data_IF_862778978643
#
_entry.id   IF_862778978643
#
_cell.length_a   1.000
_cell.length_b   1.000
_cell.length_c   1.000
_cell.angle_alpha   90.00
_cell.angle_beta   90.00
_cell.angle_gamma   90.00
#
_symmetry.space_group_name_H-M   'P 1'
#
loop_
_entity.id
_entity.type
_entity.pdbx_description
1 polymer ?
#
# COMPACT_ATOMS: atom_id res chain seq x y z
N UNK A 1 9.01 -0.66 16.65
CA UNK A 1 9.85 -0.92 17.76
C UNK A 1 9.90 -0.02 18.90
N UNK A 2 10.28 -0.05 19.78
CA UNK A 2 10.47 1.11 20.57
C UNK A 2 12.20 1.03 21.34
N UNK A 3 12.97 2.22 20.93
CA UNK A 3 14.42 2.29 21.90
C UNK A 3 14.23 2.75 23.04
N UNK A 4 14.72 2.55 24.60
CA UNK A 4 14.98 3.10 25.53
C UNK A 4 16.11 3.23 25.84
N UNK A 5 17.01 4.81 26.24
CA UNK A 5 18.29 4.69 26.84
C UNK A 5 17.99 5.37 28.15
N UNK A 6 18.47 4.92 28.93
CA UNK A 6 19.29 5.43 30.45
C UNK A 6 20.56 5.40 30.57
N UNK A 7 20.94 6.90 30.05
CA UNK A 7 22.57 7.17 29.64
C UNK A 7 23.59 7.43 31.20
N UNK A 8 22.56 7.62 32.72
CA UNK A 8 23.10 7.85 33.74
C UNK A 8 23.39 6.05 33.96
N UNK A 9 22.38 5.26 34.04
CA UNK A 9 22.25 3.74 34.28
C UNK A 9 23.19 2.93 32.73
N UNK A 10 23.39 3.42 32.38
CA UNK A 10 24.45 3.38 30.95
C UNK A 10 23.35 1.86 30.68
N UNK A 11 21.60 2.12 30.76
CA UNK A 11 21.05 0.93 30.58
C UNK A 11 20.28 1.32 28.59
N UNK A 12 20.28 0.04 28.03
CA UNK A 12 19.90 0.38 26.56
C UNK A 12 18.98 -0.61 26.70
N UNK A 13 17.73 -0.55 26.13
CA UNK A 13 17.00 -1.98 26.17
C UNK A 13 15.88 -1.50 24.62
N UNK A 14 15.47 -2.38 24.04
CA UNK A 14 14.49 -2.34 23.12
C UNK A 14 13.34 -3.54 23.01
N UNK A 15 12.27 -3.02 22.90
CA UNK A 15 10.96 -4.13 22.59
C UNK A 15 10.67 -3.44 21.35
N UNK A 16 10.89 -4.60 20.50
CA UNK A 16 10.04 -4.94 19.33
C UNK A 16 8.49 -5.88 19.30
N UNK A 17 7.36 -5.09 18.72
CA UNK A 17 6.23 -5.70 18.40
C UNK A 17 6.19 -6.80 17.76
N UNK A 18 5.67 -8.11 18.03
CA UNK A 18 5.35 -9.13 17.27
C UNK A 18 5.08 -9.42 16.25
N UNK A 19 5.40 -9.54 15.04
CA UNK A 19 4.52 -9.54 13.54
C UNK A 19 3.31 -9.74 13.92
N UNK A 20 2.24 -10.29 14.58
CA UNK A 20 0.54 -10.34 14.81
C UNK A 20 0.19 -8.69 15.21
N UNK A 21 1.23 -8.15 16.13
CA UNK A 21 0.54 -7.05 17.08
C UNK A 21 1.25 -5.43 16.06
N UNK A 22 1.90 -5.71 14.80
CA UNK A 22 2.29 -4.84 14.00
C UNK A 22 1.17 -4.56 12.93
N UNK A 23 0.50 -2.84 12.25
CA UNK A 23 0.13 -2.58 11.61
C UNK A 23 0.43 -2.96 10.22
N UNK A 24 0.38 -4.33 9.96
CA UNK A 24 1.22 -4.20 8.68
C UNK A 24 0.25 -4.51 7.24
N UNK A 25 0.49 -3.35 6.77
CA UNK A 25 0.78 -3.68 4.69
C UNK A 25 2.14 -4.38 4.43
N UNK A 26 2.29 -5.41 5.03
CA UNK A 26 3.10 -6.26 4.91
C UNK A 26 2.25 -7.80 4.41
N UNK A 27 2.40 -7.76 3.19
CA UNK A 27 2.06 -8.97 2.44
C UNK A 27 2.99 -10.51 3.43
N UNK A 28 3.55 -10.29 3.83
CA UNK A 28 4.25 -11.38 4.11
C UNK A 28 4.62 -11.39 5.91
N UNK A 29 4.08 -11.95 6.47
CA UNK A 29 3.84 -12.27 7.79
C UNK A 29 5.46 -12.78 8.23
N UNK A 30 5.59 -13.73 7.55
CA UNK A 30 7.21 -14.12 7.52
C UNK A 30 8.53 -13.39 7.37
N UNK A 31 8.49 -12.93 6.37
CA UNK A 31 9.07 -11.64 6.39
C UNK A 31 9.49 -10.45 7.62
N UNK A 32 7.99 -10.46 7.69
CA UNK A 32 7.85 -8.94 8.74
C UNK A 32 8.81 -9.53 9.92
N UNK A 33 8.41 -10.92 10.46
CA UNK A 33 9.11 -11.67 11.73
C UNK A 33 10.50 -11.82 11.41
N UNK A 34 10.66 -12.45 10.29
CA UNK A 34 12.58 -12.16 10.03
C UNK A 34 13.02 -11.23 10.32
N UNK A 35 12.91 -9.84 9.55
CA UNK A 35 13.10 -8.56 10.10
C UNK A 35 12.80 -8.27 11.67
N UNK A 36 11.72 -8.60 11.88
CA UNK A 36 11.47 -7.94 13.23
C UNK A 36 12.89 -8.46 13.99
N UNK A 37 13.23 -9.67 13.63
CA UNK A 37 14.17 -10.32 14.79
C UNK A 37 15.80 -10.10 14.33
N UNK A 38 15.58 -10.04 13.35
CA UNK A 38 16.98 -9.18 13.03
C UNK A 38 17.25 -8.02 13.41
N UNK A 39 16.20 -6.62 13.38
CA UNK A 39 16.35 -5.49 14.15
C UNK A 39 16.12 -5.78 15.42
N UNK A 40 16.15 -6.67 15.89
CA UNK A 40 16.50 -6.63 17.50
C UNK A 40 17.53 -7.24 18.07
N UNK A 41 17.82 -8.12 16.67
CA UNK A 41 19.30 -8.99 17.38
C UNK A 41 20.22 -7.69 16.97
N UNK A 42 20.51 -6.90 15.84
CA UNK A 42 21.52 -5.56 15.73
C UNK A 42 21.02 -4.47 16.88
N UNK A 43 20.00 -4.13 17.28
CA UNK A 43 19.76 -2.70 17.91
C UNK A 43 20.39 -3.66 19.73
N UNK A 44 19.99 -4.77 20.10
CA UNK A 44 21.00 -5.49 21.38
C UNK A 44 22.45 -5.26 20.84
N UNK A 45 22.77 -5.33 19.88
CA UNK A 45 24.38 -5.20 19.63
C UNK A 45 25.42 -3.92 19.43
N UNK A 46 24.11 -2.68 19.68
CA UNK A 46 24.59 -1.51 19.86
C UNK A 46 25.02 -1.39 21.41
N UNK A 47 25.97 -0.13 21.58
CA UNK A 47 26.09 0.58 22.56
C UNK A 47 25.20 1.86 22.56
N UNK A 48 25.32 2.80 23.46
CA UNK A 48 24.39 3.67 23.75
C UNK A 48 25.09 4.62 22.62
N UNK A 49 26.50 4.92 22.05
CA UNK A 49 26.67 5.90 21.49
C UNK A 49 26.74 5.42 19.91
N UNK A 50 26.71 4.14 19.67
CA UNK A 50 26.46 3.76 18.28
C UNK A 50 24.89 3.75 17.47
N UNK A 51 24.09 3.61 19.17
CA UNK A 51 22.58 4.10 18.54
C UNK A 51 21.90 5.52 18.61
N UNK A 52 23.02 5.91 19.32
CA UNK A 52 22.88 7.52 19.40
C UNK A 52 23.23 8.28 17.65
N UNK A 53 24.70 7.93 17.40
CA UNK A 53 25.21 7.99 16.36
C UNK A 53 24.09 7.41 15.04
N UNK A 54 23.12 6.24 14.72
CA UNK A 54 22.34 5.83 13.86
C UNK A 54 20.91 6.81 14.39
N UNK A 55 20.43 6.93 15.13
CA UNK A 55 19.21 7.79 15.70
C UNK A 55 19.06 8.98 14.02
N UNK A 56 18.25 8.98 13.63
CA UNK A 56 17.99 9.57 12.62
C UNK A 56 18.15 8.93 11.00
N UNK A 57 19.16 8.34 11.07
CA UNK A 57 19.78 7.40 9.73
C UNK A 57 18.76 6.29 9.80
N UNK A 58 19.23 5.53 8.40
CA UNK A 58 18.45 4.32 7.69
C UNK A 58 20.02 3.48 7.77
N UNK A 59 19.87 2.15 8.43
CA UNK A 59 20.25 1.17 8.33
C UNK A 59 20.05 0.12 7.80
N UNK A 60 20.30 -0.23 6.33
CA UNK A 60 19.28 -0.71 5.30
C UNK A 60 18.25 -0.85 4.80
N UNK A 61 16.98 -2.06 5.68
CA UNK A 61 15.93 -1.40 6.08
C UNK A 61 15.42 -1.49 7.16
N UNK A 62 15.96 -0.60 7.89
CA UNK A 62 15.71 -0.01 8.95
C UNK A 62 16.09 1.18 9.34
N UNK A 63 15.02 1.95 9.75
CA UNK A 63 14.95 3.00 10.12
C UNK A 63 14.89 3.36 11.18
N UNK A 64 15.90 3.87 12.09
CA UNK A 64 15.73 4.92 13.61
C UNK A 64 15.23 6.43 13.31
N UNK A 65 13.93 6.35 13.84
CA UNK A 65 13.89 8.15 14.48
C UNK A 65 14.48 8.52 14.90
N UNK A 66 14.20 9.90 14.86
CA UNK A 66 15.22 11.07 16.09
C UNK A 66 14.28 10.55 17.49
N UNK A 67 15.33 10.91 18.22
CA UNK A 67 14.73 10.79 20.04
C UNK A 67 13.48 11.45 19.86
N UNK A 68 12.19 11.16 20.23
CA UNK A 68 10.77 11.34 20.31
C UNK A 68 10.57 11.85 21.89
N UNK A 69 11.59 12.03 22.63
CA UNK A 69 11.36 12.57 23.91
C UNK A 69 12.22 12.36 24.71
N UNK A 70 11.81 12.75 26.32
CA UNK A 70 12.65 12.18 27.48
C UNK A 70 11.34 12.06 28.70
N UNK A 71 12.06 10.95 29.37
CA UNK A 71 11.25 11.27 30.79
C UNK A 71 11.68 11.34 32.13
N UNK A 72 11.72 11.85 33.05
CA UNK A 72 12.70 11.71 34.52
C UNK A 72 11.52 11.11 35.42
N UNK A 73 10.69 9.88 34.71
CA UNK A 73 10.59 9.18 35.43
C UNK A 73 11.35 7.35 36.00
N UNK A 74 11.22 7.26 37.30
CA UNK A 74 12.21 6.84 38.14
C UNK A 74 12.10 5.36 37.40
N UNK A 75 10.95 4.28 36.94
CA UNK A 75 10.62 3.00 36.84
C UNK A 75 11.13 3.20 34.86
N UNK A 76 12.22 2.44 34.86
CA UNK A 76 12.72 2.34 33.37
C UNK A 76 12.06 1.13 32.39
N UNK A 77 11.40 0.34 32.91
CA UNK A 77 10.62 -1.13 32.76
C UNK A 77 9.29 -0.51 32.36
N UNK A 78 8.47 0.27 33.46
CA UNK A 78 7.26 0.94 33.33
C UNK A 78 7.31 1.51 32.14
N UNK A 79 7.74 2.55 32.21
CA UNK A 79 8.48 3.56 30.49
C UNK A 79 8.37 2.92 29.67
N UNK A 80 9.33 1.74 29.03
CA UNK A 80 9.30 1.06 27.85
C UNK A 80 8.29 0.58 27.61
N UNK A 81 7.75 -0.02 28.88
CA UNK A 81 6.28 -0.63 28.49
C UNK A 81 5.21 0.40 27.99
N UNK A 82 4.77 1.36 28.74
CA UNK A 82 4.33 2.47 28.56
C UNK A 82 4.36 3.07 27.13
N UNK A 83 5.52 3.18 26.84
CA UNK A 83 5.99 4.09 25.54
C UNK A 83 6.00 2.97 24.33
N UNK A 84 6.08 1.57 24.82
CA UNK A 84 5.45 0.78 23.26
C UNK A 84 3.56 0.30 23.65
N UNK A 85 3.44 0.60 24.22
CA UNK A 85 1.64 0.35 23.96
C UNK A 85 1.31 1.94 23.51
N UNK A 86 2.17 2.60 23.86
CA UNK A 86 1.57 4.60 22.86
C UNK A 86 2.23 4.43 21.51
N UNK A 87 2.78 3.61 21.17
CA UNK A 87 3.59 4.07 19.73
C UNK A 87 4.09 3.37 18.86
N UNK A 88 3.72 1.66 19.54
CA UNK A 88 3.99 0.58 18.52
C UNK A 88 2.56 -0.59 18.90
N UNK A 89 2.35 -0.46 20.18
CA UNK A 89 0.57 -1.42 20.21
C UNK A 89 -0.25 -0.29 19.67
N UNK A 90 -0.89 -0.96 18.62
CA UNK A 90 -2.07 -0.36 18.23
C UNK A 90 -2.99 -0.45 19.42
N UNK A 91 -2.91 0.55 19.78
CA UNK A 91 -4.59 0.90 20.54
C UNK A 91 -5.63 -0.48 20.60
N UNK A 92 -5.29 -1.48 21.12
CA UNK A 92 -7.06 -2.17 20.63
C UNK A 92 -8.26 -1.67 20.91
N UNK A 93 -8.55 -0.53 19.96
CA UNK A 93 -9.47 -0.55 19.33
C UNK A 93 -10.52 -1.44 19.02
N UNK A 94 -11.29 -1.49 20.10
CA UNK A 94 -12.28 -2.94 19.95
C UNK A 94 -11.91 -3.34 18.88
N UNK A 95 -11.64 -4.87 18.52
CA UNK A 95 -11.47 -5.11 17.28
C UNK A 95 -12.77 -5.69 16.54
N UNK A 96 -13.33 -4.66 16.24
CA UNK A 96 -14.32 -4.56 15.27
C UNK A 96 -14.00 -5.46 13.82
N UNK A 97 -14.77 -6.89 13.80
CA UNK A 97 -14.36 -7.62 12.94
C UNK A 97 -14.14 -7.28 11.71
N UNK A 98 -13.08 -6.84 11.25
CA UNK A 98 -12.52 -5.76 10.23
C UNK A 98 -13.23 -6.78 8.91
N UNK A 99 -14.07 -6.78 8.36
CA UNK A 99 -14.72 -7.13 7.40
C UNK A 99 -13.05 -7.49 6.07
N UNK A 100 -12.94 -8.61 5.54
CA UNK A 100 -11.88 -9.07 4.87
C UNK A 100 -11.43 -7.33 3.79
N UNK A 101 -10.04 -7.02 3.95
CA UNK A 101 -9.55 -5.69 3.75
C UNK A 101 -9.75 -5.90 1.96
N UNK A 102 -10.55 -4.18 1.87
CA UNK A 102 -11.15 -3.70 0.58
C UNK A 102 -9.93 -4.39 -0.57
N UNK A 103 -8.89 -4.48 -0.29
CA UNK A 103 -8.00 -5.26 -1.94
C UNK A 103 -8.57 -6.93 -1.76
N UNK A 104 -9.05 -7.52 -0.59
CA UNK A 104 -9.09 -8.59 -1.03
C UNK A 104 -10.20 -8.87 -1.09
N UNK A 105 -11.10 -7.98 -1.02
CA UNK A 105 -12.76 -8.28 -1.36
C UNK A 105 -12.34 -8.25 -3.12
N UNK A 106 -11.76 -6.79 -2.97
CA UNK A 106 -11.38 -6.26 -4.84
C UNK A 106 -10.85 -7.58 -5.97
N UNK A 107 -10.26 -7.98 -5.08
CA UNK A 107 -9.07 -9.45 -5.51
C UNK A 107 -10.50 -10.55 -5.83
N UNK A 108 -11.31 -10.89 -4.61
CA UNK A 108 -12.06 -11.94 -5.04
C UNK A 108 -13.23 -11.50 -5.97
N UNK A 109 -13.93 -10.35 -5.71
CA UNK A 109 -14.19 -10.32 -7.28
C UNK A 109 -14.05 -10.26 -8.30
N UNK A 110 -12.71 -9.94 -8.62
CA UNK A 110 -12.03 -9.67 -10.18
C UNK A 110 -11.49 -10.95 -10.57
N UNK A 111 -10.91 -11.94 -9.47
CA UNK A 111 -10.24 -13.15 -10.03
C UNK A 111 -11.12 -14.23 -11.00
N UNK A 112 -12.61 -14.35 -10.96
CA UNK A 112 -13.12 -14.81 -12.02
C UNK A 112 -13.18 -14.20 -13.29
N UNK A 113 -13.07 -13.09 -13.25
CA UNK A 113 -13.27 -12.03 -14.64
C UNK A 113 -12.00 -12.18 -15.39
N UNK A 114 -10.94 -12.35 -14.23
CA UNK A 114 -9.29 -12.77 -15.11
C UNK A 114 -9.20 -14.31 -15.48
N UNK A 115 -9.70 -15.08 -14.85
CA UNK A 115 -9.90 -16.50 -15.78
C UNK A 115 -10.95 -16.35 -16.74
N UNK A 116 -11.95 -15.45 -16.91
CA UNK A 116 -13.11 -15.26 -18.18
C UNK A 116 -12.33 -14.54 -19.02
N UNK A 117 -10.77 -14.07 -18.94
CA UNK A 117 -10.13 -13.12 -19.64
C UNK A 117 -11.06 -11.93 -20.11
N UNK A 118 -11.56 -11.22 -18.92
CA UNK A 118 -12.53 -10.09 -19.31
C UNK A 118 -11.49 -8.61 -18.62
N UNK A 119 -10.70 -9.44 -17.97
CA UNK A 119 -10.15 -8.36 -16.67
C UNK A 119 -8.45 -8.61 -16.90
N UNK A 120 -7.57 -8.07 -16.84
CA UNK A 120 -5.89 -7.95 -16.53
C UNK A 120 -5.34 -7.78 -15.72
N UNK A 121 -4.51 -8.12 -14.81
CA UNK A 121 -3.83 -7.66 -13.39
C UNK A 121 -2.70 -7.10 -13.71
N UNK A 122 -1.94 -6.18 -12.88
CA UNK A 122 -0.81 -5.24 -12.87
C UNK A 122 -0.22 -4.90 -14.16
N UNK A 123 -1.78 -3.86 -14.92
CA UNK A 123 -1.87 -2.87 -15.81
C UNK A 123 -1.19 -1.65 -15.52
N UNK A 124 0.61 -1.71 -16.45
CA UNK A 124 1.12 -0.52 -16.58
C UNK A 124 0.43 0.70 -17.55
N UNK A 125 0.79 2.23 -16.82
CA UNK A 125 0.76 3.30 -17.09
C UNK A 125 2.15 4.25 -17.37
N UNK A 126 2.86 4.10 -17.80
CA UNK A 126 4.21 4.67 -18.15
C UNK A 126 3.78 6.13 -18.72
N UNK A 127 2.70 6.57 -18.99
CA UNK A 127 3.10 8.04 -19.69
C UNK A 127 2.57 9.05 -18.76
N UNK A 128 2.32 8.47 -17.12
CA UNK A 128 2.07 9.47 -16.05
C UNK A 128 3.49 9.90 -16.18
N UNK A 129 3.34 11.43 -15.17
CA UNK A 129 4.80 11.84 -14.30
C UNK A 129 5.32 10.86 -13.56
N UNK A 130 4.64 10.10 -13.09
CA UNK A 130 5.35 8.99 -12.22
C UNK A 130 4.52 7.46 -13.12
N UNK A 131 5.37 6.84 -13.12
CA UNK A 131 4.75 5.46 -13.78
C UNK A 131 3.82 4.84 -12.68
N UNK A 132 2.97 4.02 -13.01
CA UNK A 132 2.28 3.70 -11.95
C UNK A 132 1.81 2.09 -12.49
N UNK A 133 1.20 0.88 -11.84
CA UNK A 133 0.87 -0.24 -12.16
C UNK A 133 -0.26 0.02 -11.10
N UNK A 134 -1.10 -0.50 -12.21
CA UNK A 134 -2.72 -1.00 -11.16
C UNK A 134 -2.95 -2.25 -11.38
N UNK A 135 -3.78 -2.65 -10.35
CA UNK A 135 -4.48 -3.82 -10.19
C UNK A 135 -4.68 -4.53 -10.91
N UNK A 136 -6.18 -3.90 -11.67
CA UNK A 136 -7.22 -4.71 -12.70
C UNK A 136 -6.81 -3.23 -13.51
N UNK A 137 -7.38 -3.81 -14.96
CA UNK A 137 -7.44 -3.39 -16.28
C UNK A 137 -9.01 -4.08 -17.13
N UNK A 138 -9.61 -3.25 -17.29
CA UNK A 138 -10.37 -3.79 -18.72
C UNK A 138 -11.04 -3.05 -19.51
N UNK A 139 -11.09 -3.52 -20.78
CA UNK A 139 -12.13 -2.31 -22.14
C UNK A 139 -13.32 -2.61 -22.20
N UNK A 140 -13.95 -1.56 -22.26
CA UNK A 140 -15.34 -1.47 -22.62
C UNK A 140 -15.76 -0.22 -23.05
N UNK A 141 -15.52 0.16 -24.56
CA UNK A 141 -15.07 1.44 -25.17
C UNK A 141 -14.18 2.41 -24.47
N UNK A 142 -13.53 1.91 -23.55
CA UNK A 142 -12.10 2.79 -23.12
C UNK A 142 -11.53 1.93 -22.06
N UNK A 143 -9.89 2.05 -21.68
CA UNK A 143 -9.51 1.28 -20.96
C UNK A 143 -9.35 1.91 -19.40
N UNK A 144 -10.14 0.79 -18.75
CA UNK A 144 -10.61 1.16 -17.47
C UNK A 144 -9.32 0.66 -16.94
N UNK A 145 -8.82 1.71 -16.11
CA UNK A 145 -7.45 1.15 -14.75
C UNK A 145 -8.42 1.15 -13.30
N UNK A 146 -8.44 0.01 -12.47
CA UNK A 146 -9.01 0.19 -11.33
C UNK A 146 -7.89 0.01 -10.03
N UNK A 147 -8.57 0.68 -9.10
CA UNK A 147 -7.51 0.85 -8.19
C UNK A 147 -8.22 0.82 -6.98
N UNK A 148 -8.38 0.11 -5.65
CA UNK A 148 -8.73 -0.33 -4.56
C UNK A 148 -8.06 0.72 -3.88
N UNK A 149 -9.01 1.49 -3.03
CA UNK A 149 -7.72 2.79 -2.43
C UNK A 149 -9.11 2.46 -0.54
N UNK A 150 -8.63 2.00 0.29
CA UNK A 150 -8.87 2.65 1.75
C UNK A 150 -8.38 4.05 2.06
N UNK A 151 -9.79 4.80 2.40
CA UNK A 151 -9.76 6.09 2.66
C UNK A 151 -8.88 5.90 3.95
N UNK A 152 -7.79 7.01 4.63
CA UNK A 152 -7.00 7.26 5.63
C UNK A 152 -8.40 7.51 6.80
N UNK A 153 -7.94 7.45 8.28
CA UNK A 153 -9.00 8.23 9.14
C UNK A 153 -8.67 9.94 9.37
N UNK A 154 -7.24 9.83 9.11
CA UNK A 154 -6.87 11.29 9.21
C UNK A 154 -7.02 12.27 7.48
N UNK A 155 -8.11 13.24 6.91
CA UNK A 155 -8.10 13.90 5.92
C UNK A 155 -8.42 12.77 4.97
N UNK A 156 -9.33 12.17 5.38
CA UNK A 156 -10.15 11.34 4.12
C UNK A 156 -10.14 12.32 2.24
N UNK A 157 -10.11 13.38 2.83
CA UNK A 157 -10.66 14.50 1.87
C UNK A 157 -9.89 14.71 0.93
N UNK A 158 -8.15 14.61 1.73
CA UNK A 158 -7.39 15.00 0.39
C UNK A 158 -6.71 13.86 -0.12
N UNK A 159 -7.10 12.44 0.21
CA UNK A 159 -7.78 11.02 -0.56
C UNK A 159 -8.44 11.26 -1.59
N UNK A 160 -9.45 11.74 -1.49
CA UNK A 160 -10.42 11.69 -2.76
C UNK A 160 -9.99 12.93 -3.86
N UNK A 161 -9.56 14.21 -3.20
CA UNK A 161 -8.35 14.61 -4.17
C UNK A 161 -7.78 14.35 -4.72
N UNK A 162 -6.87 13.68 -4.35
CA UNK A 162 -5.49 13.18 -4.97
C UNK A 162 -6.27 11.70 -6.17
N UNK A 163 -6.95 11.20 -5.71
CA UNK A 163 -7.69 10.20 -6.90
C UNK A 163 -8.48 10.86 -7.94
N UNK A 164 -9.15 12.27 -7.50
CA UNK A 164 -9.81 12.43 -8.68
C UNK A 164 -8.66 13.68 -9.57
N UNK A 165 -7.28 13.77 -8.90
CA UNK A 165 -5.99 14.29 -9.75
C UNK A 165 -6.00 13.44 -10.39
N UNK A 166 -5.50 12.25 -9.82
CA UNK A 166 -5.71 11.27 -10.92
C UNK A 166 -6.44 10.49 -12.08
N UNK A 167 -7.51 10.31 -11.82
CA UNK A 167 -8.96 10.21 -12.96
C UNK A 167 -8.58 11.46 -13.38
N UNK A 168 -8.36 12.57 -13.56
CA UNK A 168 -8.08 13.60 -14.32
C UNK A 168 -6.71 13.61 -14.98
N UNK A 169 -5.70 13.31 -14.53
CA UNK A 169 -4.26 12.85 -15.48
C UNK A 169 -4.39 11.62 -16.28
N UNK A 170 -4.93 10.55 -16.21
CA UNK A 170 -5.54 9.55 -17.03
C UNK A 170 -6.76 9.90 -18.32
N UNK A 171 -7.45 10.62 -17.80
CA UNK A 171 -8.52 11.21 -19.07
C UNK A 171 -7.77 12.22 -19.85
N UNK A 172 -6.43 12.87 -19.35
CA UNK A 172 -5.98 14.27 -19.93
C UNK A 172 -4.70 13.24 -20.91
N UNK A 173 -4.20 12.15 -20.38
CA UNK A 173 -3.39 11.22 -21.73
C UNK A 173 -3.69 10.65 -23.13
N UNK A 174 -2.97 10.87 -24.08
CA UNK A 174 -2.92 10.52 -25.36
C UNK A 174 -3.35 8.94 -25.64
N UNK A 175 -4.57 8.87 -25.84
CA UNK A 175 -5.53 7.68 -26.28
C UNK A 175 -4.38 6.42 -26.41
N UNK A 176 -4.46 4.98 -25.65
CA UNK A 176 -3.33 4.34 -26.26
C UNK A 176 -4.83 2.90 -27.11
N UNK A 177 -3.78 2.77 -28.14
CA UNK A 177 -4.28 2.25 -29.30
C UNK A 177 -5.92 2.85 -29.93
N UNK A 178 -6.26 4.10 -29.59
CA UNK A 178 -7.45 4.75 -30.03
C UNK A 178 -8.22 4.73 -29.22
N UNK A 179 -7.78 3.73 -27.69
CA UNK A 179 -8.60 3.46 -26.49
C UNK A 179 -8.15 4.76 -25.47
N UNK A 180 -9.10 5.62 -25.01
CA UNK A 180 -9.25 6.65 -23.70
C UNK A 180 -8.93 5.86 -22.89
N UNK A 181 -8.07 6.31 -21.58
CA UNK A 181 -8.13 5.74 -20.57
C UNK A 181 -9.34 6.57 -19.07
N UNK A 182 -9.38 5.35 -18.08
CA UNK A 182 -10.69 5.92 -17.29
C UNK A 182 -10.01 5.43 -16.24
N UNK A 183 -9.96 5.84 -14.84
CA UNK A 183 -9.80 5.46 -13.86
C UNK A 183 -11.04 4.74 -12.77
N UNK A 184 -10.94 3.54 -12.29
CA UNK A 184 -12.37 3.26 -11.85
C UNK A 184 -11.85 2.96 -10.34
N UNK A 185 -12.08 4.00 -9.47
CA UNK A 185 -11.78 3.42 -7.86
C UNK A 185 -12.72 2.78 -6.86
N UNK A 186 -12.19 1.65 -6.31
CA UNK A 186 -13.50 1.33 -5.51
C UNK A 186 -12.64 1.46 -4.23
N UNK A 187 -13.56 2.23 -3.39
CA UNK A 187 -13.65 2.88 -1.94
C UNK A 187 -14.36 1.87 -0.79
N UNK A 188 -14.13 2.04 0.22
CA UNK A 188 -14.78 2.10 1.46
C UNK A 188 -14.85 3.32 2.33
N UNK A 189 -16.37 3.51 2.52
CA UNK A 189 -16.29 4.84 3.06
C UNK A 189 -17.86 4.28 3.94
N UNK A 190 -18.17 4.51 5.21
CA UNK A 190 -19.24 4.95 5.84
C UNK A 190 -19.86 5.85 5.91
N UNK A 191 -18.86 6.88 5.84
CA UNK A 191 -19.84 8.58 5.41
C UNK A 191 -19.98 9.27 4.49
N UNK A 192 -21.30 9.20 4.17
CA UNK A 192 -22.34 10.04 3.41
C UNK A 192 -21.73 10.81 2.46
N UNK A 193 -21.30 11.97 3.26
CA UNK A 193 -20.60 13.33 2.70
C UNK A 193 -19.22 13.20 1.76
N UNK A 194 -18.32 12.08 2.58
CA UNK A 194 -17.38 11.87 1.81
C UNK A 194 -17.56 10.76 0.54
N UNK A 195 -18.42 9.84 0.86
CA UNK A 195 -19.04 9.16 -0.23
C UNK A 195 -20.07 10.21 -1.65
N UNK A 196 -20.38 11.49 -1.22
CA UNK A 196 -20.84 12.71 -2.01
C UNK A 196 -20.01 13.16 -2.34
N UNK A 197 -18.98 13.91 -2.13
CA UNK A 197 -17.47 14.61 -2.47
C UNK A 197 -16.51 13.32 -3.40
N UNK A 198 -16.54 12.02 -3.40
CA UNK A 198 -16.08 11.10 -4.42
C UNK A 198 -16.52 11.27 -5.70
N UNK A 199 -17.96 10.91 -5.41
CA UNK A 199 -18.96 10.69 -6.78
C UNK A 199 -18.79 12.02 -7.36
N UNK A 200 -18.76 13.29 -6.86
CA UNK A 200 -18.58 14.54 -7.43
C UNK A 200 -17.13 15.02 -7.94
N UNK A 201 -16.04 14.56 -7.40
CA UNK A 201 -14.37 14.87 -7.67
C UNK A 201 -14.09 14.30 -8.33
N UNK A 202 -14.17 12.73 -8.71
CA UNK A 202 -13.72 11.44 -9.33
C UNK A 202 -14.99 11.30 -10.25
N UNK A 203 -16.09 11.64 -10.37
CA UNK A 203 -16.85 10.78 -11.38
C UNK A 203 -17.32 11.69 -12.34
N UNK A 204 -16.31 12.63 -12.58
CA UNK A 204 -16.55 13.60 -14.05
C UNK A 204 -15.70 12.92 -15.00
N UNK A 205 -14.57 12.58 -14.38
CA UNK A 205 -13.28 11.85 -15.35
C UNK A 205 -13.17 10.26 -14.71
N UNK A 206 -13.91 10.00 -13.73
CA UNK A 206 -13.81 8.63 -13.49
C UNK A 206 -14.70 8.22 -13.14
N UNK A 207 -14.82 6.85 -12.33
CA UNK A 207 -16.07 5.66 -11.78
C UNK A 207 -15.58 5.15 -10.26
N UNK A 208 -16.39 5.87 -9.35
CA UNK A 208 -16.56 5.48 -8.09
C UNK A 208 -17.76 4.12 -7.97
N UNK A 209 -17.10 3.03 -7.34
CA UNK A 209 -17.36 1.91 -7.00
C UNK A 209 -17.60 2.34 -5.67
N UNK A 210 -18.43 1.45 -4.46
CA UNK A 210 -17.58 1.34 -2.84
C UNK A 210 -18.06 -0.18 -3.01
N UNK A 211 -17.44 -0.50 -1.69
CA UNK A 211 -17.53 -2.34 -1.63
C UNK A 211 -18.65 -2.61 -1.42
N UNK A 212 -19.83 -2.23 -1.36
CA UNK A 212 -20.89 -2.69 -1.16
C UNK A 212 -21.43 -2.90 -2.39
N UNK A 213 -21.27 -2.06 -3.70
CA UNK A 213 -21.46 -2.27 -4.76
C UNK A 213 -20.31 -3.34 -5.83
N UNK A 214 -19.33 -3.70 -4.86
CA UNK A 214 -18.47 -4.81 -5.89
C UNK A 214 -19.04 -5.55 -6.74
N UNK A 215 -20.45 -6.56 -6.46
CA UNK A 215 -20.76 -7.63 -6.94
C UNK A 215 -21.56 -7.53 -8.13
N UNK A 216 -22.15 -6.04 -7.96
CA UNK A 216 -23.00 -5.58 -9.14
C UNK A 216 -21.95 -5.29 -9.85
N UNK A 217 -20.69 -4.14 -9.60
CA UNK A 217 -19.66 -4.05 -10.98
C UNK A 217 -18.96 -5.27 -11.14
N UNK A 218 -18.88 -6.21 -10.78
CA UNK A 218 -18.16 -7.16 -11.67
C UNK A 218 -19.32 -7.65 -12.30
N UNK A 219 -20.28 -8.22 -11.78
CA UNK A 219 -21.18 -8.25 -13.18
C UNK A 219 -21.74 -7.59 -13.83
N UNK A 220 -21.52 -6.52 -13.94
CA UNK A 220 -21.31 -5.41 -15.35
C UNK A 220 -20.18 -5.53 -15.74
N UNK A 221 -19.15 -5.85 -15.33
CA UNK A 221 -17.28 -5.89 -16.51
C UNK A 221 -17.68 -7.24 -16.82
N UNK A 222 -18.04 -8.38 -16.09
CA UNK A 222 -18.51 -9.30 -17.05
C UNK A 222 -19.29 -9.33 -18.32
N UNK A 223 -20.16 -8.67 -18.33
CA UNK A 223 -21.68 -8.20 -19.17
C UNK A 223 -20.68 -7.34 -20.72
N UNK A 224 -20.23 -6.13 -19.76
CA UNK A 224 -19.78 -5.14 -20.72
C UNK A 224 -18.20 -5.09 -21.15
N UNK A 225 -17.29 -5.97 -20.88
CA UNK A 225 -16.02 -6.11 -20.91
C UNK A 225 -16.11 -6.71 -22.37
N UNK A 226 -15.25 -6.23 -23.07
CA UNK A 226 -14.47 -6.85 -24.57
C UNK A 226 -13.17 -8.06 -23.85
N UNK A 227 -13.24 -8.70 -24.93
CA UNK A 227 -11.80 -10.07 -24.46
C UNK A 227 -10.86 -8.83 -24.29
N UNK A 228 -9.94 -9.41 -22.98
CA UNK A 228 -9.20 -8.59 -22.37
C UNK A 228 -7.53 -9.07 -22.93
N UNK A 229 -7.43 -9.88 -24.29
CA UNK A 229 -6.38 -10.38 -25.09
C UNK A 229 -5.48 -9.11 -25.75
N UNK A 230 -5.69 -8.25 -26.21
CA UNK A 230 -5.44 -6.90 -26.31
C UNK A 230 -4.72 -6.61 -25.57
N UNK A 231 -5.54 -5.90 -23.97
CA UNK A 231 -4.97 -5.19 -23.10
C UNK A 231 -3.50 -6.00 -22.45
N UNK A 232 -4.07 -7.31 -22.38
CA UNK A 232 -2.93 -8.73 -21.89
C UNK A 232 -1.34 -8.46 -22.82
N UNK A 233 -1.45 -8.11 -24.31
CA UNK A 233 -0.01 -7.81 -25.35
C UNK A 233 -0.05 -6.74 -24.61
N UNK A 234 -0.56 -5.28 -24.46
CA UNK A 234 0.09 -4.06 -24.69
C UNK A 234 0.78 -3.85 -23.14
N UNK A 235 -0.01 -5.20 -22.07
CA UNK A 235 0.83 -4.58 -20.60
C UNK A 235 2.46 -5.68 -20.66
N UNK A 236 2.14 -6.85 -21.67
CA UNK A 236 3.52 -7.90 -21.63
C UNK A 236 4.45 -6.98 -22.66
N UNK A 237 4.19 -6.02 -23.53
CA UNK A 237 5.04 -5.38 -24.53
C UNK A 237 5.60 -3.61 -23.77
N UNK A 238 4.83 -3.36 -22.55
CA UNK A 238 5.50 -2.52 -21.69
C UNK A 238 6.34 -3.32 -20.58
N UNK A 239 6.12 -3.99 -20.38
CA UNK A 239 6.76 -4.62 -19.21
C UNK A 239 8.63 -5.55 -19.58
N UNK A 240 8.28 -5.71 -20.69
CA UNK A 240 9.33 -6.21 -21.75
C UNK A 240 10.56 -5.35 -21.49
N UNK A 241 10.78 -4.22 -21.30
CA UNK A 241 12.17 -3.63 -21.73
C UNK A 241 12.62 -3.26 -20.24
N UNK A 242 11.42 -3.50 -19.05
CA UNK A 242 12.14 -3.24 -17.68
C UNK A 242 12.84 -4.60 -16.97
N UNK A 243 12.86 -5.72 -17.55
CA UNK A 243 14.06 -6.48 -17.39
C UNK A 243 15.16 -6.36 -17.30
N UNK A 244 16.12 -6.07 -16.70
CA UNK A 244 17.90 -5.71 -17.06
C UNK A 244 18.16 -7.24 -17.51
N UNK A 245 18.80 -7.31 -18.73
CA UNK A 245 19.30 -8.99 -19.43
C UNK A 245 19.93 -9.42 -18.57
N UNK A 246 20.13 -10.13 -18.15
CA UNK A 246 20.83 -11.15 -17.31
C UNK A 246 21.87 -10.87 -17.93
N UNK A 247 23.77 -10.44 -17.54
CA UNK A 247 24.65 -10.61 -18.98
C UNK A 247 24.73 -11.54 -18.75
N UNK A 248 25.13 -12.69 -19.18
CA UNK A 248 25.56 -14.17 -19.46
C UNK A 248 26.87 -13.55 -19.00
N UNK A 249 27.10 -13.59 -17.92
CA UNK A 249 29.29 -13.69 -17.50
C UNK A 249 29.98 -15.00 -18.25
N UNK A 250 29.85 -14.73 -19.88
CA UNK A 250 31.26 -15.70 -20.23
C UNK A 250 32.39 -15.31 -19.10
N UNK A 251 32.40 -16.47 -18.48
CA UNK A 251 33.76 -16.84 -17.84
C UNK A 251 34.39 -17.28 -19.20
N UNK A 252 35.70 -16.66 -19.79
CA UNK A 252 36.27 -17.20 -20.45
C UNK A 252 37.86 -17.20 -20.38
N UNK A 253 38.23 -18.24 -19.86
CA UNK A 253 39.86 -18.67 -19.93
C UNK A 253 40.42 -18.41 -18.34
#
# INVERSE_FOLDING_TARGET
GVALVDPVANRFEVKIGEPGELPLAIADREEAGRLARAAWWRAKSFDIKEFEHLAGKEAGRIRFSPPLGASRRPDFDVLLAKSFAELVAVPQRERRVRGPRLHAQVNRAMKPLVAERKVVTDFPVDDLPRPEIYEFAYLNGCIHVVRAKALPAERPQDAVYALAQEAKLLAELPPLHDFARKLTVVLRSDDNELRALAKQQIGERGTVVFDEQLDAFATSVRQEAHDAEQLAAWSAATIAPLRPSRRQGVLAG
#
